data_IF_538694225008
#
_entry.id   IF_538694225008
#
_cell.length_a   1.000
_cell.length_b   1.000
_cell.length_c   1.000
_cell.angle_alpha   90.00
_cell.angle_beta   90.00
_cell.angle_gamma   90.00
#
_symmetry.space_group_name_H-M   'P 1'
#
loop_
_entity.id
_entity.type
_entity.pdbx_description
1 polymer ?
#
# COMPACT_ATOMS: atom_id res chain seq x y z
N UNK A 1 -19.91 -0.52 -28.82
CA UNK A 1 -18.76 0.86 -27.94
C UNK A 1 -18.28 1.47 -29.17
N UNK A 2 -18.46 3.00 -28.85
CA UNK A 2 -17.76 3.97 -30.13
C UNK A 2 -16.70 4.38 -29.69
N UNK A 3 -15.90 4.85 -30.55
CA UNK A 3 -14.10 4.90 -30.60
C UNK A 3 -14.14 5.78 -29.35
N UNK A 4 -12.73 5.37 -28.68
CA UNK A 4 -12.23 6.02 -27.15
C UNK A 4 -13.51 5.85 -26.06
N UNK A 5 -14.29 5.36 -26.09
CA UNK A 5 -15.67 5.17 -24.86
C UNK A 5 -15.01 4.53 -23.49
N UNK A 6 -14.15 3.17 -23.97
CA UNK A 6 -13.08 2.92 -23.25
C UNK A 6 -12.25 3.29 -22.12
N UNK A 7 -11.63 4.15 -23.10
CA UNK A 7 -10.58 5.05 -22.51
C UNK A 7 -11.19 5.73 -21.31
N UNK A 8 -12.55 6.87 -21.64
CA UNK A 8 -12.44 7.46 -20.94
C UNK A 8 -13.31 7.20 -19.45
N UNK A 9 -13.96 6.03 -20.31
CA UNK A 9 -14.71 5.41 -19.38
C UNK A 9 -13.89 4.43 -17.93
N UNK A 10 -12.55 4.12 -18.61
CA UNK A 10 -11.63 4.14 -17.21
C UNK A 10 -11.28 4.77 -16.54
N UNK A 11 -10.76 5.89 -16.99
CA UNK A 11 -10.40 7.30 -16.34
C UNK A 11 -11.27 7.95 -15.60
N UNK A 12 -12.80 7.79 -16.05
CA UNK A 12 -13.88 8.36 -14.75
C UNK A 12 -13.60 6.93 -13.98
N UNK A 13 -13.85 5.70 -14.03
CA UNK A 13 -13.65 5.15 -13.09
C UNK A 13 -12.28 5.11 -11.83
N UNK A 14 -11.24 5.48 -12.73
CA UNK A 14 -9.76 5.85 -11.46
C UNK A 14 -10.04 6.98 -11.23
N UNK A 15 -10.49 8.20 -11.51
CA UNK A 15 -10.83 9.31 -10.97
C UNK A 15 -11.87 9.26 -9.65
N UNK A 16 -12.72 8.19 -9.94
CA UNK A 16 -14.10 7.93 -8.78
C UNK A 16 -13.15 6.88 -7.46
N UNK A 17 -12.10 6.28 -8.08
CA UNK A 17 -11.63 6.00 -6.69
C UNK A 17 -10.85 6.43 -5.97
N UNK A 18 -10.45 7.68 -6.84
CA UNK A 18 -8.97 8.35 -6.37
C UNK A 18 -10.06 9.64 -5.37
N UNK A 19 -10.85 9.88 -5.97
CA UNK A 19 -11.87 10.59 -4.81
C UNK A 19 -12.48 10.06 -3.86
N UNK A 20 -12.80 8.73 -3.60
CA UNK A 20 -13.08 8.10 -2.53
C UNK A 20 -11.93 7.70 -1.16
N UNK A 21 -10.68 7.64 -2.23
CA UNK A 21 -9.74 7.90 -1.11
C UNK A 21 -9.45 9.13 -0.49
N UNK A 22 -9.48 9.92 -0.76
CA UNK A 22 -9.44 12.08 -0.51
C UNK A 22 -10.79 11.95 0.75
N UNK A 23 -11.61 11.33 0.55
CA UNK A 23 -13.15 11.39 0.89
C UNK A 23 -12.95 10.52 2.42
N UNK A 24 -12.82 8.92 2.19
CA UNK A 24 -12.41 8.03 3.05
C UNK A 24 -11.32 7.26 3.76
N UNK A 25 -10.60 8.23 3.23
CA UNK A 25 -9.19 6.88 3.08
C UNK A 25 -7.69 8.20 3.90
N UNK A 26 -8.22 9.72 3.25
CA UNK A 26 -6.79 10.62 4.01
C UNK A 26 -6.70 10.32 5.54
N UNK A 27 -7.60 10.48 6.17
CA UNK A 27 -7.33 10.16 7.51
C UNK A 27 -6.60 9.26 8.32
N UNK A 28 -7.07 7.77 7.49
CA UNK A 28 -5.58 6.69 7.56
C UNK A 28 -4.48 6.73 6.65
N UNK A 29 -4.44 7.46 5.61
CA UNK A 29 -3.15 8.12 5.26
C UNK A 29 -2.15 9.03 5.95
N UNK A 30 -2.69 9.69 6.66
CA UNK A 30 -2.06 10.50 7.57
C UNK A 30 -1.73 10.10 8.80
N UNK A 31 -2.55 9.43 9.30
CA UNK A 31 -2.12 8.67 10.82
C UNK A 31 -1.12 7.57 10.71
N UNK A 32 -0.78 6.78 9.61
CA UNK A 32 0.11 5.88 9.02
C UNK A 32 0.99 6.82 8.93
N UNK A 33 1.20 7.62 7.75
CA UNK A 33 2.04 8.83 7.77
C UNK A 33 2.95 9.49 9.41
N UNK A 34 2.02 10.00 9.91
CA UNK A 34 2.60 9.86 11.10
C UNK A 34 3.35 9.34 12.13
N UNK A 35 3.13 8.26 11.94
CA UNK A 35 3.58 6.92 12.62
C UNK A 35 4.74 6.21 12.00
N UNK A 36 5.33 6.61 10.57
CA UNK A 36 6.48 6.40 9.98
C UNK A 36 7.30 7.85 10.43
N UNK A 37 6.76 8.52 10.14
CA UNK A 37 7.55 9.65 10.83
C UNK A 37 8.12 9.83 12.36
N UNK A 38 7.20 9.15 12.99
CA UNK A 38 7.81 9.50 14.62
C UNK A 38 9.08 8.25 14.52
N UNK A 39 8.49 7.10 13.92
CA UNK A 39 9.36 5.82 13.60
C UNK A 39 10.63 6.76 12.90
N UNK A 40 10.95 7.16 11.82
CA UNK A 40 11.99 7.80 11.35
C UNK A 40 12.77 9.02 12.47
N UNK A 41 12.08 9.79 12.88
CA UNK A 41 12.27 10.90 14.05
C UNK A 41 13.05 10.15 15.13
N UNK A 42 13.00 8.66 15.57
CA UNK A 42 13.72 7.82 16.64
C UNK A 42 14.34 7.20 16.00
N UNK A 43 15.67 7.74 14.43
CA UNK A 43 16.62 6.50 13.94
C UNK A 43 16.30 5.70 13.79
N UNK A 44 14.78 5.02 13.44
CA UNK A 44 14.83 3.58 12.89
C UNK A 44 13.83 3.69 11.80
N UNK A 45 14.18 2.79 11.20
CA UNK A 45 13.82 2.30 9.83
C UNK A 45 12.24 1.72 9.15
N UNK A 46 12.06 2.48 8.23
CA UNK A 46 10.79 1.73 7.87
C UNK A 46 11.06 1.32 6.55
N UNK A 47 10.53 -0.08 6.77
CA UNK A 47 11.07 -1.15 5.44
C UNK A 47 9.65 -1.00 5.08
N UNK A 48 9.72 -1.34 3.45
CA UNK A 48 8.59 -1.15 2.34
C UNK A 48 8.80 -2.50 1.63
N UNK A 49 7.55 -3.03 1.93
CA UNK A 49 7.10 -4.75 1.03
C UNK A 49 6.24 -4.05 0.48
N UNK A 50 6.90 -4.25 -1.19
CA UNK A 50 5.81 -3.75 -2.40
C UNK A 50 5.70 -4.91 -3.38
N UNK A 51 4.10 -5.01 -3.66
CA UNK A 51 4.04 -6.17 -4.39
C UNK A 51 3.90 -5.60 -5.77
N UNK A 52 4.30 -6.56 -6.54
CA UNK A 52 4.07 -6.57 -8.66
C UNK A 52 3.57 -5.78 -8.78
N UNK A 53 2.30 -5.43 -8.04
CA UNK A 53 0.89 -4.71 -8.86
C UNK A 53 1.16 -3.08 -8.55
N UNK A 54 2.17 -2.36 -7.61
CA UNK A 54 2.91 -1.86 -7.38
C UNK A 54 3.98 -1.46 -8.65
N UNK A 55 4.03 -0.26 -9.52
CA UNK A 55 5.16 0.08 -10.54
C UNK A 55 6.42 0.21 -9.58
N UNK A 56 7.23 -0.58 -9.66
CA UNK A 56 8.42 -1.05 -8.63
C UNK A 56 9.76 0.25 -9.18
N UNK A 57 9.40 0.69 -9.76
CA UNK A 57 10.31 2.36 -10.56
C UNK A 57 9.56 3.25 -9.92
N UNK A 58 8.57 3.57 -9.31
CA UNK A 58 8.32 4.77 -8.04
C UNK A 58 8.72 4.50 -7.18
N UNK A 59 9.21 3.68 -6.50
CA UNK A 59 9.61 4.10 -5.23
C UNK A 59 11.66 3.95 -5.66
N UNK A 60 12.24 4.63 -5.28
CA UNK A 60 13.24 5.53 -5.83
C UNK A 60 13.68 6.21 -7.24
N UNK A 61 12.09 6.96 -7.91
CA UNK A 61 11.92 7.58 -8.85
C UNK A 61 12.45 9.21 -8.46
N UNK A 62 13.29 9.72 -9.62
CA UNK A 62 13.52 11.54 -8.95
C UNK A 62 12.29 11.86 -8.44
N UNK A 63 13.07 12.60 -7.48
CA UNK A 63 12.05 13.30 -6.14
C UNK A 63 11.54 12.90 -5.51
N UNK A 64 11.51 11.08 -5.13
CA UNK A 64 11.95 10.23 -3.89
C UNK A 64 12.31 10.51 -2.86
N UNK A 65 11.74 11.10 -1.60
CA UNK A 65 12.61 11.54 -0.39
C UNK A 65 13.12 10.36 0.06
N UNK A 66 12.64 8.94 -0.15
CA UNK A 66 13.43 8.02 0.38
C UNK A 66 13.15 7.59 1.68
N UNK A 67 12.02 8.14 2.24
CA UNK A 67 11.95 7.60 3.73
C UNK A 67 11.66 6.38 4.08
N UNK A 68 11.31 5.34 2.70
CA UNK A 68 11.45 3.85 3.07
C UNK A 68 12.53 3.30 2.49
N UNK A 69 12.85 1.90 2.73
CA UNK A 69 13.71 1.08 2.46
C UNK A 69 12.82 -0.28 1.90
N UNK A 70 13.18 -0.34 0.51
CA UNK A 70 12.44 -0.98 -0.35
C UNK A 70 12.99 -2.69 0.26
N UNK A 71 12.28 -3.62 0.44
CA UNK A 71 12.30 -4.93 0.62
C UNK A 71 11.85 -5.42 -0.58
N UNK A 72 13.27 -6.66 -1.00
CA UNK A 72 13.16 -7.57 -2.42
C UNK A 72 11.82 -7.96 -2.24
N UNK A 73 11.20 -8.05 -4.00
CA UNK A 73 9.28 -8.20 -4.14
C UNK A 73 9.11 -9.49 -3.10
N UNK A 74 8.48 -8.76 -2.10
CA UNK A 74 7.21 -9.93 -1.80
C UNK A 74 6.40 -10.51 -3.16
N UNK A 75 6.84 -11.84 -3.16
CA UNK A 75 6.22 -12.59 -4.12
C UNK A 75 4.55 -13.09 -3.57
N UNK A 76 3.62 -12.58 -3.78
CA UNK A 76 2.50 -12.54 -3.19
C UNK A 76 1.90 -14.16 -2.65
N UNK A 77 2.83 -15.12 -3.52
CA UNK A 77 2.88 -16.23 -3.10
C UNK A 77 3.71 -16.82 -2.31
N UNK A 78 5.15 -16.50 -2.20
CA UNK A 78 5.95 -16.34 -1.35
C UNK A 78 6.17 -15.65 0.24
N UNK A 79 5.62 -16.12 1.11
CA UNK A 79 5.42 -15.44 2.44
C UNK A 79 6.80 -15.34 2.90
N UNK A 80 7.87 -15.92 2.74
CA UNK A 80 8.69 -15.81 3.42
C UNK A 80 9.69 -14.70 2.91
N UNK A 81 10.09 -14.03 3.72
CA UNK A 81 10.94 -12.63 3.57
C UNK A 81 11.89 -13.16 4.85
N UNK A 82 13.19 -13.82 4.45
CA UNK A 82 14.20 -14.18 5.26
C UNK A 82 15.05 -12.60 5.43
N UNK A 83 14.72 -12.19 4.23
CA UNK A 83 15.40 -10.14 4.57
C UNK A 83 15.00 -9.85 6.10
N UNK A 84 13.52 -9.70 6.45
CA UNK A 84 12.85 -9.17 7.06
C UNK A 84 12.81 -9.72 8.41
N UNK A 85 13.28 -10.66 8.51
CA UNK A 85 13.74 -11.56 10.01
C UNK A 85 15.13 -10.85 10.60
N UNK A 86 15.89 -10.72 9.38
CA UNK A 86 17.45 -9.89 9.40
C UNK A 86 17.59 -8.66 9.85
N UNK A 87 16.75 -7.87 9.45
CA UNK A 87 16.75 -6.61 8.72
C UNK A 87 15.61 -5.67 10.62
N UNK A 88 14.71 -6.08 11.13
CA UNK A 88 13.69 -5.54 11.44
C UNK A 88 14.23 -5.66 13.12
N UNK A 89 14.14 -4.59 13.58
CA UNK A 89 14.31 -4.41 15.27
C UNK A 89 13.50 -3.47 15.76
N UNK A 90 13.35 -3.74 17.17
CA UNK A 90 12.38 -2.95 17.92
C UNK A 90 12.37 -1.94 17.46
N UNK A 91 10.88 -0.98 17.45
CA UNK A 91 10.43 0.22 16.63
C UNK A 91 10.95 0.78 15.57
N UNK A 92 10.92 -0.63 14.50
CA UNK A 92 11.15 -0.06 13.30
C UNK A 92 9.97 -0.34 12.60
N UNK A 93 9.62 -0.02 11.38
CA UNK A 93 8.13 0.15 10.79
C UNK A 93 8.35 -0.66 9.91
N UNK A 94 7.18 -1.57 9.44
CA UNK A 94 6.78 -2.70 8.03
C UNK A 94 5.94 -1.60 7.68
N UNK A 95 5.79 -1.59 6.35
CA UNK A 95 4.84 -0.68 5.69
C UNK A 95 4.53 -2.15 4.45
N UNK A 96 3.44 -2.60 4.29
CA UNK A 96 2.62 -3.49 3.55
C UNK A 96 2.21 -2.81 2.15
N UNK A 97 2.60 -2.58 1.26
CA UNK A 97 1.62 -2.17 0.15
C UNK A 97 1.32 -3.87 -0.66
N UNK A 98 0.36 -4.47 -0.16
CA UNK A 98 -0.57 -5.49 -0.63
C UNK A 98 -1.24 -5.52 -2.13
N UNK A 99 -2.10 -6.63 -2.33
CA UNK A 99 -3.18 -6.44 -3.05
C UNK A 99 -4.31 -7.71 -2.04
N UNK A 100 -4.91 -8.80 -2.25
CA UNK A 100 -5.94 -8.94 -1.71
C UNK A 100 -5.21 -10.25 -0.30
N UNK A 101 -4.17 -10.74 0.07
CA UNK A 101 -3.54 -11.21 0.54
C UNK A 101 -2.75 -10.88 2.32
N UNK A 102 -2.63 -10.95 3.44
CA UNK A 102 -1.99 -10.55 4.09
C UNK A 102 -0.68 -11.56 4.14
N UNK A 103 1.01 -11.32 4.04
CA UNK A 103 1.74 -11.76 4.25
C UNK A 103 1.66 -12.02 5.87
N UNK A 104 1.25 -13.23 5.97
CA UNK A 104 1.34 -13.16 7.78
C UNK A 104 2.19 -13.70 8.53
N UNK A 105 3.19 -14.33 7.67
CA UNK A 105 4.86 -14.88 8.05
C UNK A 105 5.51 -13.92 8.42
N UNK A 106 5.29 -12.90 7.49
CA UNK A 106 6.13 -11.22 7.34
C UNK A 106 5.44 -10.25 8.78
N UNK A 107 4.39 -10.35 9.11
CA UNK A 107 3.79 -9.77 10.49
C UNK A 107 3.56 -10.60 11.37
N UNK A 108 3.80 -11.88 11.25
CA UNK A 108 4.33 -12.36 12.74
C UNK A 108 6.08 -11.79 12.82
N UNK A 109 6.52 -11.82 12.44
CA UNK A 109 8.00 -11.52 11.99
C UNK A 109 8.02 -10.45 12.36
N UNK A 110 7.63 -9.43 12.02
CA UNK A 110 7.37 -7.95 12.56
C UNK A 110 7.24 -8.09 13.99
N UNK A 111 5.59 -8.67 14.40
CA UNK A 111 5.48 -8.62 16.07
C UNK A 111 6.66 -8.97 16.55
N UNK A 112 7.24 -10.23 16.08
CA UNK A 112 7.69 -10.47 17.25
C UNK A 112 9.37 -9.49 17.48
N UNK A 113 9.62 -9.03 16.16
CA UNK A 113 10.84 -7.89 16.24
C UNK A 113 10.47 -6.36 17.12
N UNK A 114 9.27 -6.63 17.61
CA UNK A 114 8.50 -5.31 18.30
C UNK A 114 8.75 -4.35 17.15
N UNK A 115 8.68 -4.16 15.80
CA UNK A 115 8.06 -3.13 15.05
C UNK A 115 6.45 -3.00 14.41
N UNK A 116 6.00 -2.05 14.46
CA UNK A 116 5.04 -1.30 13.48
C UNK A 116 4.19 -2.05 12.46
N UNK A 117 3.59 -2.12 11.94
CA UNK A 117 3.07 -2.59 10.70
C UNK A 117 2.13 -1.18 10.43
N UNK A 118 1.84 -1.14 8.75
CA UNK A 118 1.16 -0.63 8.08
C UNK A 118 0.86 -1.19 6.89
N UNK A 119 -0.43 -1.21 6.66
CA UNK A 119 -1.05 -2.38 5.66
C UNK A 119 -1.96 -1.39 4.44
N UNK A 120 -1.64 -1.65 3.43
CA UNK A 120 -2.30 -1.39 2.42
C UNK A 120 -2.95 -2.60 1.84
N UNK A 121 -3.82 -3.08 2.34
CA UNK A 121 -4.92 -4.23 1.27
C UNK A 121 -6.00 -3.74 0.76
N UNK A 122 -7.21 -4.03 -0.31
CA UNK A 122 -7.88 -4.44 -0.21
C UNK A 122 -8.24 -6.04 -0.17
N UNK A 123 -9.74 -5.94 0.27
CA UNK A 123 -10.28 -7.79 0.63
C UNK A 123 -11.63 -7.43 2.27
N UNK A 124 -11.13 -8.59 2.30
CA UNK A 124 -12.39 -8.84 3.50
C UNK A 124 -11.87 -8.62 4.66
N UNK A 125 -12.27 -7.95 5.49
CA UNK A 125 -11.56 -7.74 6.88
C UNK A 125 -12.46 -8.54 7.62
N UNK A 126 -13.37 -9.70 7.03
CA UNK A 126 -13.97 -10.26 8.05
C UNK A 126 -12.88 -12.02 8.73
N UNK A 127 -11.82 -11.43 8.69
CA UNK A 127 -10.53 -12.10 9.23
C UNK A 127 -10.70 -13.56 8.59
N UNK A 128 -9.39 -13.36 8.19
CA UNK A 128 -8.36 -15.10 7.80
C UNK A 128 -8.00 -15.74 8.80
N UNK A 129 -8.87 -14.79 10.37
CA UNK A 129 -8.36 -15.63 11.66
C UNK A 129 -7.21 -15.32 11.67
N UNK A 130 -6.65 -14.06 11.25
CA UNK A 130 -5.43 -13.41 11.43
C UNK A 130 -4.99 -13.29 13.16
N UNK A 131 -3.93 -13.98 13.69
CA UNK A 131 -3.78 -13.80 15.03
C UNK A 131 -2.97 -12.65 15.25
N UNK A 132 -2.92 -11.90 14.16
CA UNK A 132 -1.19 -10.46 13.90
C UNK A 132 -2.59 -9.40 13.25
N UNK A 133 -2.96 -8.24 14.11
CA UNK A 133 -3.39 -6.81 13.38
C UNK A 133 -2.56 -6.03 13.07
N UNK A 134 -2.53 -5.26 12.08
CA UNK A 134 -1.86 -3.96 11.65
C UNK A 134 -2.16 -2.83 12.36
N UNK A 135 -1.40 -1.74 12.92
CA UNK A 135 -0.91 -0.51 13.45
C UNK A 135 -2.09 0.19 12.85
N UNK A 136 -1.90 0.45 11.69
CA UNK A 136 -2.75 1.11 10.55
C UNK A 136 -2.78 -0.05 9.20
N UNK A 137 -4.26 0.61 8.94
CA UNK A 137 -4.84 0.08 7.82
C UNK A 137 -5.80 1.27 6.92
N UNK A 138 -5.23 1.23 5.47
CA UNK A 138 -5.28 2.15 4.80
C UNK A 138 -5.75 1.05 3.31
N UNK A 139 -7.35 1.71 3.12
CA UNK A 139 -8.04 0.80 1.92
C UNK A 139 -7.92 1.31 0.41
N UNK A 140 -7.26 0.90 -0.52
CA UNK A 140 -7.50 1.03 -2.05
C UNK A 140 -8.74 1.11 -2.72
N UNK A 141 -9.39 0.53 -2.20
CA UNK A 141 -10.94 0.68 -2.77
C UNK A 141 -11.09 0.47 -4.20
N UNK A 142 -10.15 0.03 -4.51
CA UNK A 142 -10.47 -0.96 -6.17
C UNK A 142 -11.68 -2.13 -5.93
N UNK A 143 -12.63 -2.47 -6.67
CA UNK A 143 -13.30 -3.58 -6.77
C UNK A 143 -12.80 -4.81 -7.05
N UNK A 144 -13.19 -5.79 -5.69
CA UNK A 144 -12.62 -7.26 -6.11
C UNK A 144 -12.33 -7.93 -7.26
N UNK A 145 -11.00 -8.31 -7.77
CA UNK A 145 -10.78 -8.76 -9.44
C UNK A 145 -10.16 -7.77 -10.21
N UNK A 146 -9.65 -6.55 -9.40
CA UNK A 146 -9.08 -5.59 -9.80
C UNK A 146 -9.70 -5.22 -11.51
N UNK A 147 -10.32 -4.88 -11.47
CA UNK A 147 -11.27 -4.52 -13.17
C UNK A 147 -12.51 -3.97 -13.04
N UNK A 148 -12.05 -2.77 -13.69
CA UNK A 148 -12.97 -1.62 -13.55
C UNK A 148 -14.57 -1.07 -14.67
N UNK A 149 -13.86 -2.04 -16.19
CA UNK A 149 -14.77 -1.27 -17.03
C UNK A 149 -15.50 -2.79 -17.39
N UNK A 150 -16.84 -2.92 -17.44
CA UNK A 150 -17.49 -3.78 -17.63
C UNK A 150 -17.93 -3.51 -19.54
N UNK A 151 -18.14 -4.04 -20.04
CA UNK A 151 -17.89 -4.33 -21.81
C UNK A 151 -19.26 -5.42 -22.56
N UNK A 152 -19.77 -4.93 -22.89
CA UNK A 152 -20.76 -5.98 -23.50
C UNK A 152 -20.42 -7.23 -24.51
N UNK A 153 -20.95 -7.96 -24.30
CA UNK A 153 -20.45 -9.48 -24.50
C UNK A 153 -19.02 -10.28 -23.85
N UNK A 154 -18.65 -9.43 -22.96
CA UNK A 154 -17.54 -9.83 -22.34
C UNK A 154 -18.08 -10.40 -20.96
N UNK A 155 -18.13 -11.36 -20.55
CA UNK A 155 -18.32 -12.22 -19.13
C UNK A 155 -17.93 -11.75 -17.91
N UNK A 156 -16.80 -10.88 -17.85
CA UNK A 156 -15.52 -10.49 -16.99
C UNK A 156 -14.95 -8.83 -17.48
N UNK A 157 -15.15 -7.97 -16.33
CA UNK A 157 -14.89 -6.69 -16.56
C UNK A 157 -13.05 -6.92 -16.87
N UNK A 158 -12.86 -5.73 -17.17
CA UNK A 158 -11.21 -5.55 -18.07
C UNK A 158 -11.04 -4.10 -17.44
N UNK A 159 -9.42 -4.26 -17.73
CA UNK A 159 -8.42 -3.11 -17.40
C UNK A 159 -8.40 -2.83 -15.42
N UNK A 160 -7.24 -3.06 -15.19
CA UNK A 160 -7.54 -2.90 -13.98
C UNK A 160 -6.97 -1.80 -13.23
N UNK A 161 -6.77 -0.94 -11.78
CA UNK A 161 -7.43 -0.02 -11.08
C UNK A 161 -5.80 -0.24 -10.20
N UNK A 162 -5.43 -1.33 -9.68
CA UNK A 162 -4.60 -1.43 -8.49
C UNK A 162 -3.45 -0.92 -8.56
N UNK A 163 -2.52 -0.56 -9.89
CA UNK A 163 -1.32 -0.42 -9.97
C UNK A 163 -0.91 1.43 -10.08
N UNK A 164 -2.46 2.04 -10.18
CA UNK A 164 -2.76 3.41 -10.49
C UNK A 164 -2.89 3.82 -9.08
N UNK A 165 -3.75 3.32 -8.62
CA UNK A 165 -4.20 3.41 -7.12
C UNK A 165 -3.29 3.23 -5.88
N UNK A 166 -2.43 2.12 -6.09
CA UNK A 166 -1.67 2.07 -4.75
C UNK A 166 -0.24 2.89 -5.39
N UNK A 167 0.24 3.23 -6.62
CA UNK A 167 0.85 4.40 -6.77
C UNK A 167 0.36 5.74 -5.64
N UNK A 168 -0.59 5.90 -6.45
CA UNK A 168 -1.53 7.21 -5.70
C UNK A 168 -1.14 7.22 -4.05
N UNK A 169 -1.59 5.93 -3.72
CA UNK A 169 -1.50 5.46 -1.91
C UNK A 169 -0.01 5.67 -1.73
N UNK A 170 1.04 4.82 -2.27
CA UNK A 170 2.37 5.75 -2.16
C UNK A 170 3.04 6.78 -1.62
N UNK A 171 2.26 7.54 -3.24
CA UNK A 171 2.98 8.91 -2.77
C UNK A 171 1.93 9.85 -2.19
N UNK A 172 0.86 9.43 -1.75
CA UNK A 172 0.03 10.17 -0.83
C UNK A 172 0.68 9.68 0.85
N UNK A 173 1.10 9.01 1.21
CA UNK A 173 2.00 8.54 2.44
C UNK A 173 3.24 8.81 2.46
N UNK A 174 3.93 9.26 1.61
CA UNK A 174 5.53 9.36 1.09
C UNK A 174 4.95 10.91 1.58
N UNK A 175 4.52 11.97 0.93
CA UNK A 175 4.08 13.22 0.66
C UNK A 175 4.17 13.44 1.99
N UNK A 176 2.83 12.89 2.66
CA UNK A 176 1.92 12.80 4.20
C UNK A 176 3.58 12.83 5.42
N UNK A 177 4.41 12.07 4.94
CA UNK A 177 5.20 11.74 5.72
C UNK A 177 6.82 12.82 5.36
N UNK A 178 6.82 13.37 4.61
CA UNK A 178 7.89 14.55 4.33
C UNK A 178 7.21 15.83 5.04
N UNK A 179 6.02 16.07 5.27
CA UNK A 179 5.25 17.35 5.41
C UNK A 179 5.13 16.78 7.39
N UNK A 180 5.41 15.67 7.37
CA UNK A 180 5.39 15.74 9.31
C UNK A 180 6.61 15.98 9.92
N UNK A 181 7.94 15.32 9.01
CA UNK A 181 8.89 15.49 9.35
C UNK A 181 9.69 16.89 9.18
N UNK A 182 8.83 18.24 8.15
CA UNK A 182 9.12 19.14 8.48
C UNK A 182 8.71 19.93 9.28
N UNK A 183 7.53 19.53 9.88
CA UNK A 183 6.93 20.13 11.43
C UNK A 183 7.66 19.99 12.27
N UNK A 184 7.96 19.15 12.39
CA UNK A 184 8.81 18.68 14.22
C UNK A 184 10.13 19.13 13.91
N UNK A 185 10.43 20.04 13.11
CA UNK A 185 11.92 20.96 13.07
C UNK A 185 11.46 22.61 13.85
#
# INVERSE_FOLDING_TARGET
IGSGQLGASYIKAINGILHTLIEEESVAIEDAAKLCAQVLQTGRTVYAGLISHFPMHQHGAPGDPLHMQRLLPLDAESPDLPELENKLQIGDLFFFLGYYRRPMAAYRTARQAGAYIVEVITGDESGDGSDVQPDHLIRPRWPFGDALISVPGYDVQILPGSGIVQTAIYWAVVGSISQALDTGR
#
